data_IF_736917904082
#
_entry.id   IF_736917904082
#
_cell.length_a   1.000
_cell.length_b   1.000
_cell.length_c   1.000
_cell.angle_alpha   90.00
_cell.angle_beta   90.00
_cell.angle_gamma   90.00
#
_symmetry.space_group_name_H-M   'P 1'
#
loop_
_entity.id
_entity.type
_entity.pdbx_description
1 polymer ?
#
# COMPACT_ATOMS: atom_id res chain seq x y z
N UNK A 1 0.68 -5.20 13.75
CA UNK A 1 0.28 -3.75 14.64
C UNK A 1 0.51 -2.81 13.76
N UNK A 2 1.49 -2.41 12.66
CA UNK A 2 1.73 -1.20 11.22
C UNK A 2 0.47 -1.15 10.72
N UNK A 3 -0.01 -2.10 10.31
CA UNK A 3 -1.55 -2.31 9.42
C UNK A 3 -2.67 -1.87 10.29
N UNK A 4 -2.52 -1.74 11.90
CA UNK A 4 -3.70 -1.39 12.31
C UNK A 4 -3.77 0.32 12.47
N UNK A 5 -2.81 1.11 12.11
CA UNK A 5 -2.62 2.42 12.44
C UNK A 5 -2.56 2.63 10.86
N UNK A 6 -2.13 1.85 9.86
CA UNK A 6 -1.31 2.33 8.55
C UNK A 6 -2.72 2.77 7.39
N UNK A 7 -3.10 1.32 7.73
CA UNK A 7 -4.39 1.04 6.80
C UNK A 7 -5.42 0.89 7.34
N UNK A 8 -5.41 0.89 8.67
CA UNK A 8 -6.87 1.30 9.81
C UNK A 8 -6.85 2.29 10.17
N UNK A 9 -6.35 2.83 11.08
CA UNK A 9 -6.99 3.78 12.02
C UNK A 9 -6.36 5.56 10.96
N UNK A 10 -5.36 5.15 10.40
CA UNK A 10 -5.21 6.79 9.43
C UNK A 10 -5.81 6.82 8.84
N UNK A 11 -6.01 5.73 8.09
CA UNK A 11 -7.06 5.76 6.63
C UNK A 11 -8.37 6.51 6.85
N UNK A 12 -8.98 6.63 7.96
CA UNK A 12 -10.50 6.75 8.46
C UNK A 12 -9.80 8.54 9.17
N UNK A 13 -9.25 7.81 10.42
CA UNK A 13 -9.33 9.28 11.08
C UNK A 13 -8.33 10.81 11.03
N UNK A 14 -7.61 10.48 10.06
CA UNK A 14 -5.96 11.53 8.91
C UNK A 14 -7.23 12.12 8.13
N UNK A 15 -8.22 11.75 7.31
CA UNK A 15 -8.96 12.94 6.23
C UNK A 15 -9.86 13.58 7.48
N UNK A 16 -10.89 12.52 8.25
CA UNK A 16 -11.39 13.72 9.27
C UNK A 16 -10.80 14.66 10.42
N UNK A 17 -9.99 14.18 10.59
CA UNK A 17 -9.20 15.23 11.44
C UNK A 17 -8.75 17.07 10.82
N UNK A 18 -8.61 16.40 9.82
CA UNK A 18 -8.21 17.36 8.43
C UNK A 18 -9.30 17.87 8.10
N UNK A 19 -10.40 17.32 7.85
CA UNK A 19 -11.63 17.58 7.22
C UNK A 19 -12.47 18.46 8.40
N UNK A 20 -12.34 18.32 9.63
CA UNK A 20 -12.66 18.90 10.76
C UNK A 20 -12.26 19.97 11.41
N UNK A 21 -10.56 20.09 11.34
CA UNK A 21 -10.08 21.45 11.66
C UNK A 21 -9.72 22.07 10.85
N UNK A 22 -9.30 22.29 9.21
CA UNK A 22 -8.98 23.14 8.19
C UNK A 22 -10.52 23.53 7.97
N UNK A 23 -11.76 23.10 8.17
CA UNK A 23 -12.84 23.55 7.37
C UNK A 23 -13.01 23.87 5.95
N UNK A 24 -11.80 23.07 5.20
CA UNK A 24 -11.84 22.96 3.53
C UNK A 24 -11.56 21.67 3.17
N UNK A 25 -12.44 21.17 1.83
CA UNK A 25 -12.11 19.80 1.75
C UNK A 25 -10.88 19.61 0.66
N UNK A 26 -10.40 20.80 0.32
CA UNK A 26 -8.71 21.02 -0.93
C UNK A 26 -7.75 20.26 0.13
N UNK A 27 -7.45 20.58 1.54
CA UNK A 27 -6.49 20.31 2.03
C UNK A 27 -6.79 18.93 2.62
N UNK A 28 -7.64 18.55 2.62
CA UNK A 28 -7.81 16.57 2.88
C UNK A 28 -7.11 16.32 1.73
N UNK A 29 -7.08 16.43 0.57
CA UNK A 29 -6.32 15.90 -0.96
C UNK A 29 -5.01 16.16 -0.96
N UNK A 30 -4.52 17.21 -0.55
CA UNK A 30 -3.20 17.57 0.01
C UNK A 30 -2.19 16.60 0.97
N UNK A 31 -2.96 16.57 2.37
CA UNK A 31 -2.24 15.72 2.99
C UNK A 31 -2.43 14.90 3.02
N UNK A 32 -3.41 14.01 2.05
CA UNK A 32 -3.38 12.87 1.88
C UNK A 32 -2.51 12.42 0.90
N UNK A 33 -2.26 13.57 -0.49
CA UNK A 33 -1.64 13.37 -1.12
C UNK A 33 0.19 13.24 -0.50
N UNK A 34 0.37 13.84 0.68
CA UNK A 34 1.74 13.76 1.02
C UNK A 34 1.81 12.41 1.93
N UNK A 35 0.95 11.92 2.08
CA UNK A 35 0.70 10.70 2.66
C UNK A 35 0.94 9.33 1.28
N UNK A 36 0.48 9.65 0.48
CA UNK A 36 0.55 8.71 -0.83
C UNK A 36 2.00 9.13 -1.26
N UNK A 37 2.66 10.40 -1.50
CA UNK A 37 3.92 10.85 -1.77
C UNK A 37 5.08 9.81 -1.01
N UNK A 38 4.71 10.17 0.27
CA UNK A 38 5.50 8.95 1.14
C UNK A 38 5.65 7.58 0.67
N UNK A 39 4.20 7.15 1.03
CA UNK A 39 4.34 5.41 0.00
C UNK A 39 4.99 5.00 -1.63
N UNK A 40 5.03 6.13 -1.66
CA UNK A 40 6.07 5.79 -3.16
C UNK A 40 7.38 5.66 -2.88
N UNK A 41 8.00 5.99 -1.71
CA UNK A 41 9.54 5.95 -1.21
C UNK A 41 9.85 4.82 -1.37
N UNK A 42 9.17 3.56 -1.49
CA UNK A 42 10.18 1.87 -1.14
C UNK A 42 11.42 2.08 -2.21
N UNK A 43 11.45 2.35 -2.84
CA UNK A 43 12.47 1.79 -4.13
C UNK A 43 13.93 2.51 -3.06
N UNK A 44 13.83 3.91 -2.68
CA UNK A 44 14.40 4.69 -1.82
C UNK A 44 15.10 3.73 -0.61
N UNK A 45 13.87 3.43 0.27
CA UNK A 45 14.15 2.19 1.12
C UNK A 45 14.91 1.18 0.83
N UNK A 46 14.59 0.21 0.04
CA UNK A 46 15.10 -1.19 -0.29
C UNK A 46 16.39 -1.16 -0.74
N UNK A 47 16.76 0.08 -1.68
CA UNK A 47 18.25 0.21 -1.70
C UNK A 47 19.15 0.69 -0.28
N UNK A 48 18.71 1.29 0.36
CA UNK A 48 19.09 2.09 1.37
C UNK A 48 19.28 0.86 2.55
N UNK A 49 18.29 -0.02 2.41
CA UNK A 49 18.63 -1.72 3.31
C UNK A 49 19.96 -2.44 2.78
N UNK A 50 19.47 -2.52 1.35
CA UNK A 50 20.80 -3.33 0.53
C UNK A 50 22.28 -2.72 0.63
N UNK A 51 22.17 -1.49 0.35
CA UNK A 51 23.43 -0.57 0.67
C UNK A 51 24.37 -0.76 2.05
N UNK A 52 23.55 -0.62 2.83
CA UNK A 52 23.80 -0.13 4.46
C UNK A 52 23.74 -1.53 5.09
N UNK A 53 23.27 -2.73 4.66
CA UNK A 53 23.06 -3.77 5.47
C UNK A 53 22.25 -3.02 7.26
N UNK A 54 21.15 -1.92 6.57
CA UNK A 54 20.32 -1.83 8.09
C UNK A 54 19.09 -1.93 8.21
N UNK A 55 18.62 -3.03 7.72
CA UNK A 55 17.48 -3.93 7.44
C UNK A 55 17.06 -3.57 9.48
N UNK A 56 17.38 -3.91 10.08
CA UNK A 56 16.96 -4.05 11.67
C UNK A 56 16.59 -2.26 11.80
N UNK A 57 17.35 -1.21 11.89
CA UNK A 57 17.86 0.08 11.68
C UNK A 57 16.21 0.91 10.84
N UNK A 58 16.23 0.38 9.94
CA UNK A 58 15.34 0.83 8.93
C UNK A 58 13.58 0.47 9.36
N UNK A 59 13.81 -0.94 9.91
CA UNK A 59 12.11 -1.28 10.46
C UNK A 59 12.39 -0.88 11.56
N UNK A 60 12.96 -0.71 12.63
CA UNK A 60 12.70 -0.05 14.15
C UNK A 60 12.72 1.53 13.55
N UNK A 61 13.36 1.92 12.91
CA UNK A 61 13.07 3.94 12.90
C UNK A 61 11.74 3.89 12.34
N UNK A 62 11.33 3.46 11.49
CA UNK A 62 10.26 3.07 10.52
C UNK A 62 8.67 3.56 11.74
N UNK A 63 8.78 1.93 12.50
CA UNK A 63 7.99 2.09 13.12
C UNK A 63 7.72 3.30 14.55
N UNK A 64 9.38 3.94 14.64
CA UNK A 64 9.62 5.14 16.14
C UNK A 64 8.77 6.12 15.31
N UNK A 65 9.25 6.36 14.13
CA UNK A 65 8.74 7.50 13.13
C UNK A 65 7.31 7.63 13.20
N UNK A 66 6.52 6.07 12.99
CA UNK A 66 5.39 6.43 12.61
C UNK A 66 4.41 6.39 13.92
N UNK A 67 5.01 6.35 14.82
CA UNK A 67 5.00 6.16 16.38
C UNK A 67 4.75 7.79 16.66
N UNK A 68 5.97 8.21 16.98
CA UNK A 68 6.13 9.79 17.21
C UNK A 68 5.52 10.65 15.96
N UNK A 69 4.82 10.17 14.87
CA UNK A 69 3.67 10.94 13.59
C UNK A 69 2.47 10.87 14.66
N UNK A 70 2.08 9.73 14.83
CA UNK A 70 0.79 9.25 15.53
C UNK A 70 0.53 10.41 17.20
N UNK A 71 1.45 10.42 17.75
CA UNK A 71 1.63 10.97 18.56
C UNK A 71 1.44 12.77 18.30
N UNK A 72 2.51 13.72 17.48
CA UNK A 72 3.07 14.80 16.98
C UNK A 72 1.43 15.55 16.64
N UNK A 73 1.35 14.52 15.55
CA UNK A 73 -0.28 14.88 14.27
C UNK A 73 -1.64 15.51 15.30
N UNK A 74 -1.89 15.48 16.71
CA UNK A 74 -2.65 15.85 17.30
C UNK A 74 -2.60 17.40 18.03
N UNK A 75 -1.11 17.50 18.47
CA UNK A 75 -0.71 18.32 18.95
C UNK A 75 -0.52 19.73 17.99
N UNK A 76 0.12 19.56 16.80
CA UNK A 76 -0.07 21.02 16.12
C UNK A 76 -0.89 21.35 15.05
N UNK A 77 -1.47 22.08 15.42
CA UNK A 77 -2.23 22.49 14.25
C UNK A 77 -2.38 23.14 12.57
N UNK A 78 -1.21 23.02 12.29
CA UNK A 78 -0.29 23.92 11.37
C UNK A 78 -0.18 23.02 10.50
N UNK A 79 -1.02 23.31 9.09
CA UNK A 79 -1.00 22.74 7.61
C UNK A 79 -0.02 21.84 6.91
N UNK A 80 1.15 22.99 6.55
CA UNK A 80 2.36 22.07 6.83
C UNK A 80 3.07 21.10 7.50
N UNK A 81 2.44 21.22 8.95
CA UNK A 81 3.22 20.38 9.67
C UNK A 81 2.58 19.17 9.44
N UNK A 82 1.08 18.84 9.20
CA UNK A 82 -0.20 18.13 8.70
C UNK A 82 0.86 17.25 7.50
N UNK A 83 1.23 18.17 6.13
CA UNK A 83 1.83 17.28 5.11
C UNK A 83 2.92 16.50 5.17
N UNK A 84 4.09 17.37 6.11
CA UNK A 84 4.91 16.67 6.52
C UNK A 84 4.82 15.64 7.35
N UNK A 85 4.34 15.48 8.80
CA UNK A 85 3.67 14.42 9.19
C UNK A 85 3.28 13.39 8.54
N UNK A 86 2.61 13.74 7.54
CA UNK A 86 2.18 12.57 6.56
C UNK A 86 2.37 12.14 5.33
N UNK A 87 3.06 12.67 4.80
CA UNK A 87 4.36 12.61 4.48
C UNK A 87 5.32 11.52 5.02
N UNK A 88 6.02 11.98 6.62
CA UNK A 88 6.75 10.83 6.87
C UNK A 88 5.61 10.10 7.45
N UNK A 89 4.65 9.83 7.97
CA UNK A 89 3.41 8.25 8.07
C UNK A 89 4.15 7.72 6.81
N UNK A 90 3.21 7.86 6.13
CA UNK A 90 3.40 7.23 4.15
C UNK A 90 4.95 6.30 3.97
N UNK A 91 6.23 7.36 4.30
CA UNK A 91 7.05 7.06 4.01
C UNK A 91 7.95 5.78 5.53
N UNK A 92 7.25 6.21 6.32
CA UNK A 92 7.99 5.07 7.38
C UNK A 92 6.68 3.67 7.71
N UNK A 93 5.18 3.69 6.98
CA UNK A 93 4.78 2.66 6.15
C UNK A 93 5.88 2.06 5.70
N UNK A 94 6.01 2.09 4.57
CA UNK A 94 6.48 1.81 3.20
C UNK A 94 7.98 1.08 3.76
N UNK A 95 8.42 1.42 4.28
CA UNK A 95 10.06 1.71 4.87
C UNK A 95 9.75 0.41 5.49
N UNK A 96 8.95 0.49 6.15
CA UNK A 96 8.37 -1.06 7.30
C UNK A 96 8.04 -2.05 5.94
N UNK A 97 7.41 -2.05 5.50
CA UNK A 97 6.64 -3.31 5.05
C UNK A 97 7.66 -3.65 3.65
N UNK A 98 8.24 -2.75 3.24
CA UNK A 98 9.55 -3.21 2.29
C UNK A 98 10.29 -4.15 2.83
N UNK A 99 11.09 -3.02 4.15
CA UNK A 99 12.22 -4.38 5.04
C UNK A 99 11.21 -5.27 5.16
N UNK A 100 10.24 -5.36 5.66
CA UNK A 100 9.19 -7.07 6.35
C UNK A 100 9.50 -8.06 5.09
N UNK A 101 9.35 -7.35 4.11
CA UNK A 101 9.23 -8.69 2.83
C UNK A 101 11.07 -8.65 2.76
N UNK A 102 11.71 -8.08 2.54
CA UNK A 102 13.04 -8.40 2.71
C UNK A 102 13.46 -9.09 3.58
N UNK A 103 13.08 -9.13 4.80
CA UNK A 103 13.43 -10.23 5.99
C UNK A 103 12.62 -11.93 5.67
N UNK A 104 11.65 -11.00 4.82
CA UNK A 104 11.23 -12.79 4.45
C UNK A 104 12.26 -13.69 3.22
N UNK A 105 12.47 -13.03 2.20
CA UNK A 105 13.06 -13.22 0.81
C UNK A 105 15.02 -13.42 1.70
N UNK A 106 15.32 -12.95 2.25
CA UNK A 106 16.75 -12.49 2.66
C UNK A 106 16.98 -14.11 4.07
N UNK A 107 16.01 -14.71 4.82
CA UNK A 107 16.16 -15.46 5.44
C UNK A 107 16.13 -16.50 5.90
N UNK A 108 15.14 -16.70 4.82
CA UNK A 108 14.21 -18.30 4.27
C UNK A 108 14.65 -18.97 2.89
N UNK A 109 14.75 -20.31 2.44
CA UNK A 109 14.38 -20.67 1.91
C UNK A 109 14.00 -20.53 0.60
N UNK A 110 14.13 -20.31 -1.09
CA UNK A 110 12.98 -19.37 -1.38
C UNK A 110 11.65 -20.72 -1.69
N UNK A 111 11.97 -21.45 -1.48
CA UNK A 111 10.27 -22.72 -1.31
C UNK A 111 9.76 -21.78 -0.41
N UNK A 112 10.07 -21.27 0.39
CA UNK A 112 9.08 -20.88 1.89
C UNK A 112 8.72 -19.97 1.39
N UNK A 113 9.47 -18.77 0.68
CA UNK A 113 9.12 -17.10 0.22
C UNK A 113 7.80 -16.94 0.37
N UNK A 114 6.85 -17.32 -0.71
CA UNK A 114 5.60 -16.78 -1.38
C UNK A 114 4.59 -17.52 0.03
N UNK A 115 4.51 -18.92 0.42
CA UNK A 115 3.82 -18.88 1.86
C UNK A 115 3.90 -18.11 3.12
N UNK A 116 5.01 -17.90 3.14
CA UNK A 116 5.68 -16.60 4.51
C UNK A 116 5.22 -15.39 4.26
N UNK A 117 5.63 -14.40 2.76
CA UNK A 117 4.82 -13.60 2.58
C UNK A 117 3.50 -14.11 2.33
N UNK A 118 2.70 -14.60 2.25
CA UNK A 118 1.10 -14.60 2.38
C UNK A 118 0.80 -14.37 3.98
N UNK A 119 1.38 -15.31 5.06
CA UNK A 119 1.17 -15.05 5.81
C UNK A 119 1.23 -13.47 6.53
N UNK A 120 2.62 -12.82 6.10
CA UNK A 120 3.02 -11.69 6.52
C UNK A 120 1.95 -10.44 5.77
N UNK A 121 1.10 -10.83 4.67
CA UNK A 121 -0.06 -10.33 3.86
C UNK A 121 -1.47 -10.48 4.75
N UNK A 122 -1.32 -11.60 5.40
CA UNK A 122 -2.82 -11.57 6.18
C UNK A 122 -2.45 -11.61 7.33
N UNK A 123 -1.28 -11.37 8.31
CA UNK A 123 -1.22 -10.17 9.45
C UNK A 123 -1.44 -9.13 9.64
N UNK A 124 -0.75 -8.20 8.19
CA UNK A 124 -1.17 -6.97 7.58
C UNK A 124 -2.96 -6.74 7.64
N UNK A 125 -3.38 -7.23 6.80
CA UNK A 125 -4.87 -6.98 6.97
C UNK A 125 -6.00 -7.64 7.94
N UNK A 126 -5.61 -8.51 9.03
CA UNK A 126 -6.23 -8.69 10.11
C UNK A 126 -5.83 -7.39 11.02
N UNK A 127 -4.16 -6.75 10.88
CA UNK A 127 -4.00 -5.27 11.69
C UNK A 127 -5.11 -4.47 10.83
N UNK A 128 -5.08 -4.39 9.94
CA UNK A 128 -6.71 -3.09 8.94
C UNK A 128 -7.66 -3.17 9.67
N UNK A 129 -8.07 -4.86 9.73
CA UNK A 129 -9.65 -4.89 9.76
C UNK A 129 -9.68 -4.19 11.15
N UNK A 130 -8.55 -4.71 12.06
CA UNK A 130 -8.83 -4.69 13.53
C UNK A 130 -8.87 -2.74 13.40
N UNK A 131 -8.17 -2.13 12.91
CA UNK A 131 -7.45 -0.58 13.02
C UNK A 131 -8.81 -0.33 12.54
N UNK A 132 -9.54 -0.46 11.44
CA UNK A 132 -11.14 0.11 10.88
C UNK A 132 -11.83 -0.19 12.13
N UNK A 133 -12.24 -1.59 12.62
CA UNK A 133 -13.03 -1.32 13.88
C UNK A 133 -12.60 -0.48 15.16
N UNK A 134 -11.16 -0.02 15.31
CA UNK A 134 -11.30 0.57 16.18
C UNK A 134 -11.25 1.86 15.85
N UNK A 135 -11.04 2.50 15.12
CA UNK A 135 -11.30 3.96 14.37
C UNK A 135 -12.80 4.20 14.81
N UNK A 136 -13.67 3.04 14.30
CA UNK A 136 -15.46 3.59 14.85
C UNK A 136 -15.74 3.52 15.71
N UNK A 137 -14.56 3.37 17.11
CA UNK A 137 -14.77 3.30 18.41
C UNK A 137 -13.89 5.18 18.16
N UNK A 138 -13.18 5.50 17.94
CA UNK A 138 -12.18 6.64 18.26
C UNK A 138 -12.89 7.48 16.77
N UNK A 139 -13.86 7.72 16.23
CA UNK A 139 -14.29 8.42 15.43
C UNK A 139 -14.70 10.00 16.53
N UNK A 140 -15.20 9.32 17.88
CA UNK A 140 -16.28 10.43 18.21
C UNK A 140 -14.62 11.16 19.17
N UNK A 141 -13.71 10.99 19.52
CA UNK A 141 -12.67 11.76 19.74
C UNK A 141 -11.08 11.03 18.95
N UNK A 142 -10.80 12.06 18.03
CA UNK A 142 -9.82 11.91 16.91
C UNK A 142 -8.93 11.62 17.69
N UNK A 143 -8.77 12.50 18.37
CA UNK A 143 -7.33 12.61 19.38
C UNK A 143 -6.51 12.01 20.07
N UNK A 144 -7.90 10.95 20.75
CA UNK A 144 -7.36 9.89 21.92
C UNK A 144 -7.07 8.59 20.73
N UNK A 145 -8.03 8.78 19.49
CA UNK A 145 -7.46 7.47 18.71
C UNK A 145 -5.95 7.41 17.88
N UNK A 146 -5.81 8.60 17.80
CA UNK A 146 -4.13 8.84 17.28
C UNK A 146 -2.90 8.78 18.42
N UNK A 147 -3.50 8.90 19.49
CA UNK A 147 -3.14 8.52 20.47
C UNK A 147 -2.70 7.28 20.86
N UNK A 148 -3.53 6.65 21.09
CA UNK A 148 -4.31 4.88 21.51
C UNK A 148 -3.13 4.33 19.63
N UNK A 149 -3.45 4.86 18.94
CA UNK A 149 -2.56 3.82 17.93
C UNK A 149 -0.75 4.32 17.95
N UNK A 150 -0.78 5.80 18.85
CA UNK A 150 0.90 5.76 19.11
C UNK A 150 0.87 4.26 20.11
N UNK A 151 0.54 4.18 21.50
CA UNK A 151 0.41 3.36 22.35
C UNK A 151 0.70 1.51 21.89
N UNK A 152 0.15 1.39 20.87
CA UNK A 152 -0.36 0.58 20.20
C UNK A 152 1.63 -0.02 19.67
N UNK A 153 2.22 0.55 18.92
CA UNK A 153 3.32 0.23 18.60
C UNK A 153 4.85 0.37 19.79
N UNK A 154 4.30 0.96 20.88
CA UNK A 154 5.36 0.70 22.09
C UNK A 154 5.51 -1.12 21.66
N UNK A 155 4.85 -1.91 21.83
CA UNK A 155 5.11 -3.62 22.10
C UNK A 155 5.43 -3.68 21.18
N UNK A 156 5.27 -3.15 19.80
CA UNK A 156 5.84 -3.58 18.51
C UNK A 156 7.37 -3.33 18.73
N UNK A 157 7.76 -1.90 19.54
CA UNK A 157 9.27 -1.36 18.98
C UNK A 157 9.75 -2.30 20.35
N UNK A 158 9.50 -2.89 21.46
CA UNK A 158 10.11 -3.97 22.10
C UNK A 158 9.96 -5.11 21.55
N UNK A 159 9.26 -6.20 20.80
CA UNK A 159 9.67 -6.70 20.49
C UNK A 159 10.37 -6.59 19.14
N UNK A 160 10.27 -6.15 18.26
CA UNK A 160 11.57 -5.75 17.38
C UNK A 160 12.93 -5.66 18.41
N UNK A 161 13.20 -4.63 18.90
CA UNK A 161 14.27 -4.83 19.60
C UNK A 161 14.72 -5.89 20.39
N UNK A 162 14.16 -7.18 20.64
CA UNK A 162 14.44 -7.78 21.29
C UNK A 162 14.82 -9.41 20.03
N UNK A 163 13.22 -9.53 19.36
CA UNK A 163 13.67 -10.69 18.47
C UNK A 163 14.39 -10.50 17.24
N UNK A 164 14.81 -9.49 16.96
CA UNK A 164 15.93 -9.54 15.39
C UNK A 164 17.10 -9.58 16.05
N UNK A 165 17.94 -10.90 15.86
CA UNK A 165 18.82 -10.43 16.34
C UNK A 165 20.27 -9.31 15.40
N UNK A 166 21.28 -9.30 16.07
CA UNK A 166 22.09 -8.09 15.83
C UNK A 166 23.07 -8.70 14.87
N UNK A 167 23.01 -9.93 14.27
CA UNK A 167 23.90 -10.33 13.28
C UNK A 167 24.29 -9.76 12.32
N UNK A 168 25.11 -8.87 12.16
CA UNK A 168 26.10 -8.64 10.53
C UNK A 168 26.01 -10.54 9.88
N UNK A 169 25.30 -10.60 8.90
CA UNK A 169 25.91 -12.27 7.95
C UNK A 169 26.58 -12.09 7.25
N UNK A 170 27.69 -12.54 7.05
CA UNK A 170 28.68 -12.41 5.88
C UNK A 170 28.47 -12.68 4.65
N UNK A 171 28.70 -12.41 3.68
CA UNK A 171 28.13 -12.13 2.21
C UNK A 171 27.80 -13.79 2.12
N UNK A 172 26.54 -13.92 1.88
CA UNK A 172 25.87 -15.24 0.97
C UNK A 172 26.36 -14.40 -0.19
N UNK A 173 27.55 -14.81 -1.14
CA UNK A 173 28.17 -13.75 -2.25
C UNK A 173 27.02 -14.00 -3.48
N UNK A 174 26.32 -13.05 -3.14
CA UNK A 174 26.42 -12.57 -4.45
C UNK A 174 27.50 -12.39 -5.85
N UNK A 175 28.92 -12.24 -5.34
CA UNK A 175 29.66 -13.10 -5.89
C UNK A 175 30.11 -14.06 -5.85
N UNK A 176 29.22 -15.40 -5.68
CA UNK A 176 29.15 -16.53 -5.92
C UNK A 176 28.09 -16.82 -6.74
N UNK A 177 27.30 -16.36 -6.61
CA UNK A 177 25.81 -16.34 -7.54
C UNK A 177 26.37 -15.98 -9.21
N UNK A 178 27.22 -14.88 -9.12
CA UNK A 178 27.65 -14.11 -10.31
C UNK A 178 28.51 -14.80 -10.69
N UNK A 179 29.37 -15.58 -10.01
CA UNK A 179 30.93 -16.35 -10.47
C UNK A 179 29.71 -17.85 -11.36
N UNK A 180 28.75 -18.39 -10.95
CA UNK A 180 27.99 -19.45 -11.01
C UNK A 180 27.32 -19.03 -12.47
N UNK A 181 26.56 -17.61 -12.50
CA UNK A 181 25.65 -17.19 -13.48
C UNK A 181 27.05 -16.80 -14.87
N UNK A 182 28.54 -16.28 -14.31
CA UNK A 182 29.03 -15.72 -15.55
C UNK A 182 29.83 -17.27 -16.29
N UNK A 183 30.07 -18.21 -15.66
CA UNK A 183 30.40 -19.83 -15.84
C UNK A 183 29.01 -20.00 -17.13
N UNK A 184 27.60 -19.60 -16.32
CA UNK A 184 26.63 -20.06 -17.45
C UNK A 184 26.33 -19.55 -18.76
N UNK A 185 27.14 -18.04 -19.07
CA UNK A 185 26.28 -17.31 -19.55
C UNK A 185 27.63 -17.36 -20.92
N UNK A 186 27.26 -18.03 -21.75
CA UNK A 186 27.66 -17.84 -23.48
C UNK A 186 26.17 -18.19 -23.75
N UNK A 187 25.99 -17.28 -24.87
CA UNK A 187 24.48 -16.87 -25.16
C UNK A 187 23.93 -15.56 -24.42
N UNK A 188 24.05 -14.40 -25.23
CA UNK A 188 23.11 -13.71 -25.58
C UNK A 188 21.82 -13.27 -24.52
N UNK A 189 21.45 -13.77 -23.42
CA UNK A 189 20.26 -13.57 -22.55
C UNK A 189 20.61 -12.60 -21.53
N UNK A 190 21.48 -12.18 -21.18
CA UNK A 190 21.96 -11.42 -19.86
C UNK A 190 22.45 -9.63 -19.83
N UNK A 191 22.71 -9.29 -21.63
CA UNK A 191 23.26 -8.34 -22.01
C UNK A 191 22.84 -6.75 -21.54
N UNK A 192 21.38 -7.06 -21.14
CA UNK A 192 20.50 -5.85 -20.48
C UNK A 192 20.39 -5.73 -18.95
N UNK A 193 20.39 -6.66 -17.82
CA UNK A 193 20.09 -6.04 -17.09
C UNK A 193 21.99 -6.63 -16.18
N UNK A 194 23.27 -7.16 -16.78
CA UNK A 194 24.41 -7.11 -16.26
C UNK A 194 25.17 -5.63 -16.71
N UNK A 195 25.01 -5.23 -17.62
CA UNK A 195 25.63 -3.41 -17.99
C UNK A 195 25.81 -2.60 -16.67
N UNK A 196 24.94 -2.81 -15.83
CA UNK A 196 23.85 -1.80 -14.54
C UNK A 196 24.99 -1.28 -13.51
N UNK A 197 25.83 -1.95 -12.99
CA UNK A 197 26.70 -2.06 -11.88
C UNK A 197 28.10 -1.87 -12.03
N UNK A 198 28.52 -1.45 -13.34
CA UNK A 198 29.61 -1.14 -13.15
C UNK A 198 30.67 -0.39 -12.84
N UNK A 199 29.85 1.18 -12.89
CA UNK A 199 30.67 2.29 -12.91
C UNK A 199 29.52 3.14 -11.80
N UNK A 200 30.90 3.48 -10.28
CA UNK A 200 30.31 4.22 -9.34
C UNK A 200 30.37 5.68 -9.57
N UNK A 201 29.25 6.25 -9.68
CA UNK A 201 28.54 7.73 -9.52
C UNK A 201 27.13 7.95 -8.90
N UNK A 202 27.10 7.51 -7.53
CA UNK A 202 25.49 6.88 -7.12
C UNK A 202 24.36 7.78 -7.43
N UNK A 203 24.20 8.87 -7.83
CA UNK A 203 23.01 10.27 -7.04
C UNK A 203 22.71 10.63 -8.97
N UNK A 204 23.55 10.99 -10.11
CA UNK A 204 23.71 11.52 -10.90
C UNK A 204 23.04 10.46 -12.04
N UNK A 205 23.10 9.27 -11.72
CA UNK A 205 22.33 8.42 -13.04
C UNK A 205 21.00 7.95 -12.91
N UNK A 206 20.53 8.27 -11.73
CA UNK A 206 18.81 7.58 -11.17
C UNK A 206 17.94 8.53 -11.91
N UNK A 207 18.18 9.91 -11.78
CA UNK A 207 17.60 10.96 -12.19
C UNK A 207 17.84 10.70 -13.77
N UNK A 208 18.54 11.08 -14.29
CA UNK A 208 19.13 11.00 -15.54
C UNK A 208 18.23 10.00 -16.54
N UNK A 209 18.07 8.80 -15.56
CA UNK A 209 17.49 7.21 -16.73
C UNK A 209 16.03 7.20 -16.22
N UNK A 210 15.71 8.03 -15.11
CA UNK A 210 14.29 8.38 -15.48
C UNK A 210 13.93 8.98 -15.98
N UNK A 211 14.76 10.48 -16.69
CA UNK A 211 14.38 11.08 -17.42
C UNK A 211 14.13 10.35 -19.27
N UNK A 212 15.41 9.42 -19.78
CA UNK A 212 15.51 8.81 -20.67
C UNK A 212 14.61 7.25 -20.95
N UNK A 213 14.37 7.17 -19.63
CA UNK A 213 13.13 6.36 -19.90
C UNK A 213 11.45 7.25 -20.10
N UNK A 214 11.53 8.04 -19.44
CA UNK A 214 10.46 8.84 -19.98
C UNK A 214 10.26 9.29 -21.59
N UNK A 215 10.99 9.47 -21.62
CA UNK A 215 11.51 9.53 -23.16
C UNK A 215 11.23 8.46 -24.22
N UNK A 216 11.70 7.14 -23.76
CA UNK A 216 10.91 5.70 -23.97
C UNK A 216 10.22 5.53 -24.01
N UNK A 217 9.25 6.22 -22.94
CA UNK A 217 7.74 5.50 -22.36
C UNK A 217 6.62 5.76 -23.81
N UNK A 218 7.04 6.70 -24.93
CA UNK A 218 5.76 6.17 -26.31
C UNK A 218 5.82 5.05 -26.86
N UNK A 219 7.18 4.14 -26.84
CA UNK A 219 7.25 2.95 -27.77
C UNK A 219 7.14 1.97 -26.82
N UNK A 220 6.77 2.23 -24.97
CA UNK A 220 7.26 0.77 -23.89
C UNK A 220 5.39 0.93 -23.74
N UNK A 221 4.98 1.87 -23.79
CA UNK A 221 3.30 1.83 -24.04
C UNK A 221 2.26 1.23 -25.10
N UNK A 222 3.09 1.21 -26.16
CA UNK A 222 1.86 0.36 -27.07
C UNK A 222 1.99 -1.35 -26.90
N UNK A 223 2.93 -1.89 -26.18
CA UNK A 223 3.34 -3.08 -25.63
C UNK A 223 1.77 -3.56 -25.03
N UNK A 224 1.25 -5.30 -24.83
CA UNK A 224 0.21 -5.30 -24.18
C UNK A 224 0.22 -5.13 -22.49
N UNK A 225 1.48 -5.40 -22.04
CA UNK A 225 2.10 -5.13 -20.82
C UNK A 225 2.11 -3.64 -20.06
N UNK A 226 2.74 -2.66 -21.36
CA UNK A 226 2.42 -1.52 -21.36
C UNK A 226 1.35 -0.72 -21.02
N UNK A 227 0.01 -0.83 -21.99
CA UNK A 227 -1.16 -0.86 -21.66
C UNK A 227 -2.32 -1.03 -20.63
N UNK A 228 -1.69 -2.22 -20.09
CA UNK A 228 -2.09 -2.96 -19.07
C UNK A 228 -1.69 -1.94 -18.08
N UNK A 229 -0.36 -1.97 -18.01
CA UNK A 229 0.26 -0.80 -17.02
C UNK A 229 -0.48 0.92 -16.49
N UNK A 230 0.01 1.41 -17.71
CA UNK A 230 -1.12 2.65 -18.06
C UNK A 230 -2.65 2.31 -17.85
N UNK A 231 -3.34 1.31 -17.48
CA UNK A 231 -4.22 1.47 -17.32
C UNK A 231 -4.68 0.83 -15.64
N UNK A 232 -3.62 0.00 -15.15
CA UNK A 232 -3.93 -0.39 -13.72
C UNK A 232 -3.47 1.35 -12.82
N UNK A 233 -1.99 1.73 -13.72
CA UNK A 233 -2.16 3.45 -12.84
C UNK A 233 -3.27 3.89 -12.99
N UNK A 234 -3.85 4.48 -13.86
CA UNK A 234 -5.25 5.17 -14.27
C UNK A 234 -6.25 4.67 -12.96
N UNK A 235 -6.17 3.53 -13.04
CA UNK A 235 -7.49 2.80 -12.44
C UNK A 235 -6.98 3.01 -10.63
N UNK A 236 -5.98 2.92 -10.12
CA UNK A 236 -5.05 2.94 -8.88
C UNK A 236 -5.21 4.41 -8.58
N UNK A 237 -4.53 5.30 -9.28
CA UNK A 237 -4.76 7.18 -8.95
C UNK A 237 -6.26 7.90 -9.12
N UNK A 238 -7.47 6.91 -10.06
CA UNK A 238 -8.60 7.13 -9.59
C UNK A 238 -9.24 7.19 -8.14
N UNK A 239 -9.25 5.47 -8.03
CA UNK A 239 -9.67 5.18 -6.76
C UNK A 239 -8.94 5.58 -5.59
N UNK A 240 -7.49 6.19 -5.51
CA UNK A 240 -6.67 6.55 -4.81
C UNK A 240 -7.44 7.81 -4.18
N UNK A 241 -7.62 8.80 -5.44
CA UNK A 241 -8.08 9.73 -5.08
C UNK A 241 -9.36 9.92 -4.65
N UNK A 242 -10.55 9.11 -5.32
CA UNK A 242 -11.64 9.06 -4.02
C UNK A 242 -11.41 8.54 -2.65
N UNK A 243 -10.87 7.56 -2.21
CA UNK A 243 -10.34 6.85 -1.35
C UNK A 243 -10.11 7.96 -0.04
N UNK A 244 -9.09 9.01 -0.72
CA UNK A 244 -8.77 9.94 0.46
C UNK A 244 -9.65 10.43 0.56
N UNK A 245 -10.91 10.87 0.13
CA UNK A 245 -12.20 11.73 0.62
C UNK A 245 -12.99 10.48 1.53
N UNK A 246 -13.29 9.42 0.94
CA UNK A 246 -14.47 8.05 1.63
C UNK A 246 -14.58 8.96 2.53
N UNK A 247 -14.50 8.72 3.92
CA UNK A 247 -14.65 8.93 4.98
C UNK A 247 -15.48 10.25 5.36
N UNK A 248 -14.89 11.46 4.56
CA UNK A 248 -15.56 12.72 4.30
C UNK A 248 -16.59 12.99 3.52
N UNK A 249 -16.90 12.53 2.27
CA UNK A 249 -17.92 12.28 1.20
C UNK A 249 -19.03 11.75 2.37
N UNK A 250 -18.55 10.44 2.35
CA UNK A 250 -19.98 9.74 3.21
C UNK A 250 -20.64 10.14 4.32
N UNK A 251 -20.06 11.20 4.95
CA UNK A 251 -20.33 12.19 5.92
C UNK A 251 -21.21 12.90 5.47
N UNK A 252 -20.24 13.66 4.65
CA UNK A 252 -20.95 14.94 4.37
C UNK A 252 -22.11 14.86 3.38
N UNK A 253 -21.58 14.08 2.47
CA UNK A 253 -22.30 14.21 0.62
C UNK A 253 -23.93 12.86 0.99
N UNK A 254 -23.72 11.71 1.76
CA UNK A 254 -24.61 10.92 2.43
C UNK A 254 -25.09 10.84 3.26
N UNK A 255 -24.91 11.41 4.36
CA UNK A 255 -25.05 11.61 5.71
C UNK A 255 -24.67 10.37 6.41
N UNK A 256 -23.76 9.96 5.80
CA UNK A 256 -23.36 8.33 6.94
C UNK A 256 -22.55 8.92 7.87
N UNK A 257 -22.82 8.47 8.65
CA UNK A 257 -21.88 8.52 10.15
C UNK A 257 -20.37 7.87 10.15
N UNK A 258 -19.25 8.45 10.52
CA UNK A 258 -18.00 7.89 10.59
C UNK A 258 -18.07 6.80 10.98
N UNK A 259 -18.35 6.67 11.90
CA UNK A 259 -18.43 5.44 12.92
C UNK A 259 -18.57 4.08 12.26
N UNK A 260 -20.11 4.35 11.31
CA UNK A 260 -20.42 3.45 11.02
C UNK A 260 -20.11 2.90 9.27
N UNK A 261 -19.27 4.30 8.62
CA UNK A 261 -18.55 4.18 7.40
C UNK A 261 -16.67 3.50 8.01
N UNK A 262 -16.44 3.72 9.33
CA UNK A 262 -15.45 2.44 9.30
C UNK A 262 -15.62 1.39 9.96
N UNK A 263 -16.66 0.86 10.59
CA UNK A 263 -17.50 -0.08 10.87
C UNK A 263 -17.55 -1.06 9.62
N UNK A 264 -18.30 -0.88 8.79
CA UNK A 264 -18.50 -1.76 7.72
C UNK A 264 -17.48 -1.97 7.07
N UNK A 265 -16.20 -0.43 6.47
CA UNK A 265 -15.03 -1.10 6.15
C UNK A 265 -14.31 -2.23 7.16
N UNK A 266 -14.41 -2.51 8.46
CA UNK A 266 -13.34 -2.80 9.28
C UNK A 266 -14.52 -4.86 8.69
N UNK A 267 -15.59 -4.46 8.71
CA UNK A 267 -16.47 -6.03 8.56
C UNK A 267 -16.12 -6.14 6.91
N UNK A 268 -16.39 -5.37 6.22
CA UNK A 268 -16.13 -6.01 4.73
C UNK A 268 -14.66 -6.49 4.18
N UNK A 269 -13.96 -5.71 5.13
CA UNK A 269 -11.92 -5.68 4.84
C UNK A 269 -11.95 -7.44 5.17
N UNK A 270 -12.84 -7.66 6.49
CA UNK A 270 -12.31 -9.11 7.06
C UNK A 270 -13.25 -10.18 6.03
N UNK A 271 -14.66 -10.19 5.41
CA UNK A 271 -14.72 -10.71 4.53
C UNK A 271 -13.85 -10.46 3.41
N UNK A 272 -13.35 -9.84 2.97
CA UNK A 272 -12.26 -9.48 1.63
C UNK A 272 -11.36 -10.59 2.16
N UNK A 273 -10.70 -10.59 3.50
CA UNK A 273 -9.91 -11.84 3.83
C UNK A 273 -9.87 -12.94 2.98
N UNK A 274 -11.37 -13.68 3.34
CA UNK A 274 -11.71 -14.71 3.18
C UNK A 274 -12.05 -14.32 1.10
N UNK A 275 -12.47 -13.68 0.54
CA UNK A 275 -12.48 -13.62 -0.83
C UNK A 275 -11.04 -13.41 -1.45
N UNK A 276 -10.33 -13.22 -0.58
CA UNK A 276 -8.62 -13.75 -1.80
C UNK A 276 -8.87 -14.91 -1.70
N UNK A 277 -8.91 -16.01 -0.50
CA UNK A 277 -8.60 -17.46 -0.51
C UNK A 277 -9.64 -17.83 -2.07
N UNK A 278 -10.83 -17.08 -2.58
CA UNK A 278 -11.66 -17.85 -3.40
C UNK A 278 -11.63 -17.07 -4.90
N UNK A 279 -10.74 -15.93 -4.45
CA UNK A 279 -10.36 -15.25 -5.92
C UNK A 279 -9.33 -15.80 -6.87
N UNK A 280 -8.42 -16.67 -5.86
CA UNK A 280 -7.26 -17.86 -6.40
C UNK A 280 -7.90 -18.94 -7.23
N UNK A 281 -8.95 -19.61 -6.90
CA UNK A 281 -9.69 -20.39 -6.83
C UNK A 281 -10.89 -19.95 -8.28
N UNK A 282 -11.48 -18.96 -8.37
CA UNK A 282 -12.06 -18.22 -9.60
C UNK A 282 -11.04 -17.65 -10.41
N UNK A 283 -9.57 -17.22 -10.29
CA UNK A 283 -8.68 -17.14 -11.30
C UNK A 283 -8.26 -18.46 -12.11
N UNK A 284 -8.28 -19.53 -11.40
CA UNK A 284 -7.89 -21.09 -11.93
C UNK A 284 -8.79 -21.79 -12.65
N UNK A 285 -10.51 -21.10 -11.88
CA UNK A 285 -11.43 -22.05 -12.90
C UNK A 285 -12.11 -21.18 -14.29
N UNK A 286 -12.13 -20.22 -13.89
CA UNK A 286 -12.56 -19.03 -15.28
C UNK A 286 -11.57 -18.26 -15.77
N UNK A 287 -10.24 -18.06 -15.24
CA UNK A 287 -9.29 -17.12 -16.18
C UNK A 287 -9.32 -16.40 -15.67
N UNK A 288 -8.12 -15.56 -15.34
CA UNK A 288 -7.52 -14.31 -14.75
C UNK A 288 -8.15 -13.45 -15.48
N UNK A 289 -8.27 -12.59 -16.76
CA UNK A 289 -8.54 -11.94 -17.50
C UNK A 289 -10.52 -11.52 -17.39
N UNK A 290 -11.06 -12.63 -17.24
CA UNK A 290 -12.48 -12.33 -16.98
C UNK A 290 -12.77 -12.14 -15.31
N UNK A 291 -12.46 -12.79 -14.39
CA UNK A 291 -13.09 -12.30 -13.09
C UNK A 291 -11.99 -11.03 -12.76
N UNK A 292 -10.97 -10.71 -13.73
CA UNK A 292 -10.34 -9.16 -13.36
C UNK A 292 -11.88 -8.43 -13.92
N UNK A 293 -11.91 -8.21 -15.44
CA UNK A 293 -12.90 -7.74 -15.81
C UNK A 293 -14.18 -7.54 -15.34
N UNK A 294 -14.65 -9.13 -14.72
CA UNK A 294 -16.31 -8.96 -13.35
C UNK A 294 -16.09 -8.04 -12.53
N UNK A 295 -14.54 -8.15 -12.32
CA UNK A 295 -14.61 -7.12 -10.63
C UNK A 295 -14.34 -5.55 -10.88
N UNK A 296 -13.68 -5.81 -12.14
CA UNK A 296 -14.21 -3.99 -12.05
C UNK A 296 -15.24 -3.62 -12.59
N UNK A 297 -16.05 -4.43 -13.95
CA UNK A 297 -17.36 -4.09 -13.96
C UNK A 297 -18.18 -3.60 -12.09
N UNK A 298 -18.09 -4.74 -11.78
CA UNK A 298 -18.78 -4.61 -10.44
C UNK A 298 -18.36 -3.38 -9.39
N UNK A 299 -17.09 -3.35 -9.48
CA UNK A 299 -16.62 -1.90 -8.73
C UNK A 299 -17.19 -0.62 -9.39
N UNK A 300 -17.40 -0.55 -10.49
CA UNK A 300 -17.80 0.21 -11.72
C UNK A 300 -19.23 0.28 -11.05
N UNK A 301 -19.86 -0.14 -11.04
CA UNK A 301 -21.02 -0.25 -10.75
C UNK A 301 -21.13 0.35 -9.28
N UNK A 302 -20.44 0.30 -8.51
CA UNK A 302 -20.32 0.29 -7.45
C UNK A 302 -20.17 1.99 -7.01
N UNK A 303 -19.28 2.50 -8.12
CA UNK A 303 -19.16 4.32 -7.86
C UNK A 303 -20.38 4.72 -8.72
N UNK A 304 -20.84 4.06 -9.63
CA UNK A 304 -22.08 4.39 -10.45
C UNK A 304 -23.45 4.39 -9.39
N UNK A 305 -23.61 3.72 -8.08
CA UNK A 305 -24.20 3.89 -6.91
C UNK A 305 -24.16 5.02 -6.24
N UNK A 306 -23.14 5.02 -5.73
CA UNK A 306 -22.66 6.09 -5.56
C UNK A 306 -22.68 7.73 -5.63
N UNK A 307 -22.53 7.55 -6.95
CA UNK A 307 -22.95 8.79 -7.94
C UNK A 307 -24.60 9.04 -7.84
N UNK A 308 -25.16 7.73 -8.16
CA UNK A 308 -26.69 7.81 -8.38
C UNK A 308 -27.55 7.84 -6.95
N UNK A 309 -26.85 8.08 -6.07
CA UNK A 309 -27.13 8.20 -4.46
C UNK A 309 -26.91 9.39 -3.96
N UNK A 310 -26.19 10.49 -4.92
CA UNK A 310 -25.72 12.07 -4.69
C UNK A 310 -27.41 12.86 -5.34
N UNK A 311 -27.64 12.33 -6.00
CA UNK A 311 -28.77 12.88 -6.95
C UNK A 311 -30.54 12.99 -5.96
N UNK A 312 -30.40 11.90 -5.29
CA UNK A 312 -31.09 10.90 -4.09
C UNK A 312 -31.94 12.24 -3.20
N UNK A 313 -33.11 13.13 -3.18
CA UNK A 313 -33.90 14.12 -1.94
C UNK A 313 -33.71 13.14 -0.67
N UNK A 314 -33.82 12.11 -0.55
CA UNK A 314 -34.14 11.23 0.31
C UNK A 314 -33.29 10.21 0.79
N UNK A 315 -32.77 9.62 1.65
CA UNK A 315 -32.70 7.94 1.57
C UNK A 315 -31.17 7.74 1.26
N UNK A 316 -30.19 8.72 0.85
CA UNK A 316 -29.04 8.49 0.42
C UNK A 316 -28.11 7.23 1.07
N UNK A 317 -28.08 7.46 2.01
CA UNK A 317 -27.36 6.18 2.72
C UNK A 317 -27.89 4.64 2.44
N UNK A 318 -29.16 4.31 1.94
CA UNK A 318 -29.92 3.09 1.90
C UNK A 318 -29.06 2.44 0.04
N UNK A 319 -28.41 3.97 -1.07
CA UNK A 319 -28.06 3.32 -2.08
C UNK A 319 -26.16 3.51 -1.61
N UNK A 320 -25.94 4.30 -1.32
CA UNK A 320 -24.23 4.95 -0.95
C UNK A 320 -23.68 3.78 -0.06
N UNK A 321 -24.70 2.96 1.44
CA UNK A 321 -23.81 2.33 1.75
C UNK A 321 -23.50 0.63 1.44
N UNK A 322 -24.81 0.33 0.27
CA UNK A 322 -24.24 -1.25 -0.48
C UNK A 322 -22.94 -0.70 -1.90
N UNK A 323 -23.36 0.66 -2.42
CA UNK A 323 -22.27 1.27 -3.15
C UNK A 323 -20.86 0.75 -2.89
N UNK A 324 -20.75 1.60 -1.05
CA UNK A 324 -18.93 1.79 -0.58
C UNK A 324 -18.90 0.44 -0.63
N UNK A 325 -19.63 -0.73 -0.27
CA UNK A 325 -19.44 -2.20 0.34
C UNK A 325 -18.70 -3.33 -1.04
N UNK A 326 -19.41 -2.37 -2.15
CA UNK A 326 -18.75 -2.98 -3.46
C UNK A 326 -17.86 -2.82 -4.00
N UNK A 327 -17.33 -1.45 -3.85
CA UNK A 327 -16.00 -0.88 -3.63
C UNK A 327 -14.94 -2.12 -2.95
N UNK A 328 -15.28 -2.20 -1.34
CA UNK A 328 -14.20 -3.03 -0.56
C UNK A 328 -14.51 -4.43 -0.85
N UNK A 329 -15.45 -4.93 -1.18
CA UNK A 329 -15.35 -6.67 -1.31
C UNK A 329 -14.32 -6.90 -3.03
N UNK A 330 -14.94 -5.92 -3.38
CA UNK A 330 -13.92 -5.85 -5.05
C UNK A 330 -12.55 -5.99 -5.31
N UNK A 331 -12.00 -5.06 -4.28
CA UNK A 331 -10.51 -5.15 -4.19
C UNK A 331 -9.79 -6.31 -4.42
N UNK A 332 -10.20 -7.52 -3.18
CA UNK A 332 -9.26 -8.56 -3.37
C UNK A 332 -9.60 -9.14 -4.51
N UNK A 333 -10.51 -9.34 -5.42
CA UNK A 333 -10.14 -10.20 -6.94
C UNK A 333 -9.58 -9.65 -7.72
N UNK A 334 -9.77 -8.14 -7.87
CA UNK A 334 -9.17 -7.44 -8.65
C UNK A 334 -7.16 -7.65 -8.32
N UNK A 335 -7.72 -7.47 -7.12
CA UNK A 335 -5.57 -7.48 -6.57
C UNK A 335 -5.16 -8.76 -7.26
N UNK A 336 -5.67 -9.93 -6.79
CA UNK A 336 -5.15 -10.91 -7.18
C UNK A 336 -5.31 -11.81 -8.70
N UNK A 337 -6.65 -11.63 -9.20
CA UNK A 337 -6.39 -11.34 -10.94
C UNK A 337 -5.46 -10.75 -11.63
N UNK A 338 -5.32 -9.05 -11.71
CA UNK A 338 -4.06 -8.24 -11.87
C UNK A 338 -3.12 -8.67 -11.43
N UNK A 339 -2.64 -9.46 -10.47
CA UNK A 339 -1.00 -9.85 -10.77
C UNK A 339 -1.06 -11.14 -11.53
N UNK A 340 -1.73 -11.86 -11.24
CA UNK A 340 -1.65 -13.38 -11.98
C UNK A 340 -1.61 -12.43 -14.10
N UNK A 341 -2.49 -11.47 -13.95
CA UNK A 341 -1.91 -10.85 -16.18
C UNK A 341 -1.09 -10.03 -15.86
N UNK A 342 -0.17 -9.26 -14.78
CA UNK A 342 0.76 -8.84 -15.24
C UNK A 342 2.10 -9.91 -15.38
N UNK A 343 1.93 -11.21 -14.96
CA UNK A 343 2.98 -12.53 -14.88
C UNK A 343 2.56 -13.09 -16.20
N UNK A 344 1.71 -13.13 -16.60
CA UNK A 344 1.27 -13.97 -17.91
C UNK A 344 1.51 -12.44 -19.30
N UNK A 345 1.52 -11.35 -19.07
CA UNK A 345 1.62 -10.00 -19.99
C UNK A 345 3.04 -10.23 -19.45
N UNK A 346 3.83 -10.39 -18.80
CA UNK A 346 5.01 -9.86 -18.67
C UNK A 346 6.23 -10.26 -19.76
N UNK A 347 7.01 -9.47 -20.76
CA UNK A 347 7.75 -10.29 -21.23
C UNK A 347 8.53 -11.30 -21.55
N UNK A 348 9.02 -11.65 -20.12
CA UNK A 348 10.00 -12.53 -19.32
C UNK A 348 9.11 -13.59 -19.58
N UNK A 349 7.88 -14.06 -19.67
CA UNK A 349 7.33 -15.89 -19.67
C UNK A 349 7.51 -16.30 -21.08
N UNK A 350 8.99 -16.77 -21.08
CA UNK A 350 9.34 -18.07 -21.95
C UNK A 350 9.98 -18.66 -20.88
#
# INVERSE_FOLDING_TARGET
>A
MVGIIAAGLMLILLPLMVADLSHQVSWVGIVLSANNLGLLCSFIWGRLADKYQMHRLLFFSGIAVLMLVGFCITYFNALWIWMLLAFLAGASVDATTTVATLFVVEFNPQKEWEPRIVWLQTFYGIGQVTGLLMASAFVVNIQVGFIAAAIILIPALLIVRKSIPKQQMPHIALTGLKEKLLKITDIHFLGFFARIEMYSNTLHFSFIKIYETVGSIKSKTTTPFGRFMVSWFLLCFGISSFFAYLPVTLKNAYAVSSSLTSFIYGLFSAAAIILYTYGGKLSAKWGSNKVYRAALLLRFAGFMMLFGAFFLPFGKECVAIPGFILLVITWPLISISGTDLKVKLSPYTL
#
